data_IF_569058243867
#
_entry.id   IF_569058243867
#
_cell.length_a   1.000
_cell.length_b   1.000
_cell.length_c   1.000
_cell.angle_alpha   90.00
_cell.angle_beta   90.00
_cell.angle_gamma   90.00
#
_symmetry.space_group_name_H-M   'P 1'
#
loop_
_entity.id
_entity.type
_entity.pdbx_description
1 polymer ?
#
# COMPACT_ATOMS: atom_id res chain seq x y z
N UNK A 1 23.61 15.90 -12.44
CA UNK A 1 23.18 14.80 -12.55
C UNK A 1 23.44 13.53 -11.93
N UNK A 2 22.16 12.78 -11.60
CA UNK A 2 22.07 11.40 -10.91
C UNK A 2 22.79 10.05 -12.07
N UNK A 3 23.73 10.00 -12.37
CA UNK A 3 24.14 8.77 -13.26
C UNK A 3 25.21 7.97 -12.14
N UNK A 4 24.78 6.71 -12.50
CA UNK A 4 25.49 5.08 -11.64
C UNK A 4 25.13 3.91 -13.17
N UNK A 5 26.22 3.36 -12.84
CA UNK A 5 25.64 2.06 -14.07
C UNK A 5 24.72 0.61 -13.26
N UNK A 6 24.51 0.96 -11.85
CA UNK A 6 23.71 0.15 -10.55
C UNK A 6 22.13 0.94 -10.87
N UNK A 7 22.22 1.61 -11.81
CA UNK A 7 20.41 2.46 -10.76
C UNK A 7 19.77 1.47 -11.41
N UNK A 8 18.46 1.29 -10.49
CA UNK A 8 17.42 0.04 -10.64
C UNK A 8 16.35 1.47 -10.80
N UNK A 9 16.62 2.77 -11.08
CA UNK A 9 15.82 3.83 -11.21
C UNK A 9 15.89 3.60 -12.51
N UNK A 10 14.51 3.53 -13.73
CA UNK A 10 14.57 3.18 -15.37
C UNK A 10 12.95 3.43 -15.48
N UNK A 11 13.04 4.52 -15.83
CA UNK A 11 11.51 4.85 -16.13
C UNK A 11 10.80 4.20 -17.36
N UNK A 12 11.51 4.00 -18.38
CA UNK A 12 10.77 2.86 -19.44
C UNK A 12 10.47 2.07 -19.03
N UNK A 13 10.72 1.12 -17.70
CA UNK A 13 10.60 0.02 -17.64
C UNK A 13 9.05 -0.06 -16.88
N UNK A 14 8.15 0.70 -17.41
CA UNK A 14 7.09 1.54 -16.11
C UNK A 14 6.62 1.76 -17.12
N UNK A 15 6.47 2.36 -18.76
CA UNK A 15 5.99 2.75 -19.30
C UNK A 15 4.84 2.18 -20.30
N UNK A 16 3.96 2.41 -20.10
CA UNK A 16 2.49 2.17 -21.00
C UNK A 16 1.88 2.61 -21.99
N UNK A 17 2.65 2.97 -22.89
CA UNK A 17 2.56 4.20 -24.03
C UNK A 17 2.64 2.58 -25.45
N UNK A 18 3.55 1.10 -24.95
CA UNK A 18 3.23 0.39 -25.73
C UNK A 18 2.99 -0.90 -25.35
N UNK A 19 1.85 -1.44 -25.56
CA UNK A 19 1.17 -2.68 -24.55
C UNK A 19 1.63 -3.94 -24.90
N UNK A 20 3.17 -4.46 -26.13
CA UNK A 20 2.81 -5.55 -26.30
C UNK A 20 4.19 -5.83 -25.61
N UNK A 21 5.11 -5.41 -25.18
CA UNK A 21 6.21 -5.38 -23.64
C UNK A 21 6.16 -5.03 -22.57
N UNK A 22 4.22 -4.77 -21.93
CA UNK A 22 4.22 -3.92 -20.51
C UNK A 22 4.44 -5.60 -19.80
N UNK A 23 5.15 -4.73 -18.48
CA UNK A 23 5.95 -5.71 -17.37
C UNK A 23 4.12 -6.45 -16.51
N UNK A 24 3.26 -5.39 -16.72
CA UNK A 24 2.03 -5.76 -16.21
C UNK A 24 1.20 -5.14 -16.48
N UNK A 25 -0.27 -5.70 -16.51
CA UNK A 25 -1.46 -5.09 -17.11
C UNK A 25 -2.28 -4.86 -15.47
N UNK A 26 -3.53 -3.92 -16.20
CA UNK A 26 -4.57 -3.27 -15.28
C UNK A 26 -5.29 -4.42 -14.08
N UNK A 27 -5.36 -5.49 -14.67
CA UNK A 27 -5.82 -7.04 -14.09
C UNK A 27 -4.75 -7.56 -12.94
N UNK A 28 -3.29 -7.39 -12.71
CA UNK A 28 -2.02 -7.79 -12.26
C UNK A 28 -2.55 -6.69 -10.94
N UNK A 29 -2.94 -5.28 -11.22
CA UNK A 29 -2.59 -4.67 -10.17
C UNK A 29 -4.39 -4.57 -9.29
N UNK A 30 -5.34 -5.35 -9.84
CA UNK A 30 -6.49 -5.84 -9.25
C UNK A 30 -6.44 -7.19 -8.63
N UNK A 31 -5.62 -8.28 -8.98
CA UNK A 31 -5.01 -9.45 -8.22
C UNK A 31 -4.36 -9.12 -6.72
N UNK A 32 -3.63 -7.78 -7.33
CA UNK A 32 -2.59 -7.66 -6.46
C UNK A 32 -3.03 -6.07 -5.35
N UNK A 33 -4.63 -5.94 -5.24
CA UNK A 33 -5.63 -5.62 -4.32
C UNK A 33 -6.17 -6.49 -4.06
N UNK A 34 -6.61 -7.42 -4.76
CA UNK A 34 -7.31 -8.51 -3.91
C UNK A 34 -6.98 -9.24 -2.62
N UNK A 35 -5.38 -9.41 -3.45
CA UNK A 35 -4.60 -10.37 -2.13
C UNK A 35 -4.81 -9.34 -0.79
N UNK A 36 -4.59 -8.52 -0.51
CA UNK A 36 -4.63 -7.65 0.57
C UNK A 36 -5.92 -8.06 1.19
N UNK A 37 -6.73 -7.84 0.66
CA UNK A 37 -8.31 -7.57 1.34
C UNK A 37 -8.24 -8.40 2.78
N UNK A 38 -7.75 -9.65 2.83
CA UNK A 38 -7.75 -10.61 4.23
C UNK A 38 -7.17 -9.84 5.51
N UNK A 39 -5.87 -9.68 4.90
CA UNK A 39 -5.03 -8.98 5.94
C UNK A 39 -5.29 -7.78 6.11
N UNK A 40 -6.07 -6.89 5.37
CA UNK A 40 -6.60 -5.27 5.70
C UNK A 40 -7.74 -5.42 6.82
N UNK A 41 -8.98 -6.79 6.71
CA UNK A 41 -9.78 -6.96 7.15
C UNK A 41 -9.35 -7.38 8.96
N UNK A 42 -8.36 -8.33 8.86
CA UNK A 42 -8.17 -8.75 10.09
C UNK A 42 -7.42 -7.58 10.87
N UNK A 43 -6.70 -6.67 9.67
CA UNK A 43 -5.87 -5.22 10.84
C UNK A 43 -6.95 -4.82 11.44
N UNK A 44 -8.17 -3.95 10.33
CA UNK A 44 -9.35 -4.17 10.99
C UNK A 44 -9.64 -4.38 12.27
N UNK A 45 -10.40 -5.41 12.98
CA UNK A 45 -10.73 -6.47 13.58
C UNK A 45 -9.55 -5.97 14.71
N UNK A 46 -8.16 -6.29 14.48
CA UNK A 46 -7.55 -5.71 15.53
C UNK A 46 -7.60 -4.22 16.17
N UNK A 47 -8.02 -3.52 15.66
CA UNK A 47 -7.81 -1.84 16.03
C UNK A 47 -8.62 -1.97 17.00
N UNK A 48 -10.34 -2.71 16.54
CA UNK A 48 -11.26 -2.37 17.42
C UNK A 48 -10.95 -3.21 18.51
N UNK A 49 -10.47 -4.56 18.57
CA UNK A 49 -9.69 -5.37 19.80
C UNK A 49 -8.52 -4.05 20.76
N UNK A 50 -7.79 -3.54 20.34
CA UNK A 50 -6.52 -2.38 21.20
C UNK A 50 -7.78 -1.30 21.31
N UNK A 51 -8.63 -1.05 20.77
CA UNK A 51 -9.59 0.37 21.65
C UNK A 51 -10.20 -0.64 22.95
N UNK A 52 -11.09 -1.38 22.53
CA UNK A 52 -11.68 -2.25 23.44
C UNK A 52 -10.98 -2.22 24.94
N UNK A 53 -9.10 -3.01 24.94
CA UNK A 53 -8.48 -2.68 25.70
C UNK A 53 -7.88 -1.28 26.19
N UNK A 54 -8.20 -0.48 25.56
CA UNK A 54 -7.40 0.96 26.16
C UNK A 54 -6.69 0.97 25.44
N UNK A 55 -5.31 0.29 24.92
CA UNK A 55 -4.22 0.64 24.19
C UNK A 55 -4.46 1.72 23.12
N UNK A 56 -5.44 1.77 22.46
CA UNK A 56 -5.55 2.65 21.44
C UNK A 56 -6.78 3.84 21.59
N UNK A 57 -6.68 5.11 21.38
CA UNK A 57 -7.52 5.96 21.92
C UNK A 57 -8.87 5.67 21.20
N UNK A 58 -9.94 6.10 22.01
CA UNK A 58 -11.85 5.96 21.24
C UNK A 58 -11.57 7.00 19.58
N UNK A 59 -11.05 6.57 18.90
CA UNK A 59 -11.14 7.25 17.58
C UNK A 59 -10.54 7.24 16.19
N UNK A 60 -10.95 7.82 15.19
CA UNK A 60 -10.35 7.56 14.08
C UNK A 60 -8.98 8.37 14.00
N UNK A 61 -8.49 7.94 12.85
CA UNK A 61 -7.53 8.28 12.20
C UNK A 61 -6.81 9.83 13.29
N UNK A 62 -7.73 10.44 12.79
CA UNK A 62 -7.64 12.27 13.87
C UNK A 62 -7.60 12.02 15.50
N UNK A 63 -7.94 10.94 15.87
CA UNK A 63 -7.42 11.11 17.30
C UNK A 63 -6.09 10.54 17.56
N UNK A 64 -5.48 10.03 16.55
CA UNK A 64 -4.43 9.78 17.25
C UNK A 64 -3.06 11.05 16.93
N UNK A 65 -3.18 11.86 16.05
CA UNK A 65 -3.08 13.39 15.78
C UNK A 65 -2.82 14.05 16.88
N UNK A 66 -4.19 13.99 17.70
CA UNK A 66 -4.39 15.20 18.92
C UNK A 66 -3.66 14.51 20.08
N UNK A 67 -2.41 13.39 19.87
CA UNK A 67 -1.83 12.81 21.06
C UNK A 67 -0.28 12.81 20.51
N UNK A 68 -0.31 13.35 19.84
CA UNK A 68 1.77 13.87 19.57
C UNK A 68 1.71 15.80 19.35
#
# INVERSE_FOLDING_TARGET
>A
DTTSPNLTYAPDRLSMERVEDSAFGPLDRIGQLTMRNLDIDDSRAKLEVYRGAGTLPSGGLLAIEDNS
#
